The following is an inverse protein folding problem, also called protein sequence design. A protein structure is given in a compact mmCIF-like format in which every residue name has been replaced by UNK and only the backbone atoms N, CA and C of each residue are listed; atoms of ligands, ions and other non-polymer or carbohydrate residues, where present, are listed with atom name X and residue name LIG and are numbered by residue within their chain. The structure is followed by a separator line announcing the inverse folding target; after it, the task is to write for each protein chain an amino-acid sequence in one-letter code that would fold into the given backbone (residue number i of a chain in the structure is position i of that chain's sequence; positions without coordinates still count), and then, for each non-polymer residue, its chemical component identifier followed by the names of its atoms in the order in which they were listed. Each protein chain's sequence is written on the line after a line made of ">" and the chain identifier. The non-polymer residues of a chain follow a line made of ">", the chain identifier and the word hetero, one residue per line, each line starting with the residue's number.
data_IF_579154980973
#
_entry.id   IF_579154980973
#
_cell.length_a   1.000
_cell.length_b   1.000
_cell.length_c   1.000
_cell.angle_alpha   90.00
_cell.angle_beta   90.00
_cell.angle_gamma   90.00
#
_symmetry.space_group_name_H-M   'P 1'
#
loop_
_entity.id
_entity.type
_entity.pdbx_description
1 polymer ?
#
# COMPACT_ATOMS: atom_id res chain seq x y z
N UNK A 1 6.06 -8.95 -32.58
CA UNK A 1 5.76 -8.10 -31.80
C UNK A 1 6.26 -7.51 -31.06
N UNK A 2 5.71 -7.98 -30.81
CA UNK A 2 6.25 -7.11 -30.26
C UNK A 2 6.63 -7.31 -29.31
N UNK A 3 6.69 -7.47 -29.62
CA UNK A 3 6.26 -7.77 -28.13
C UNK A 3 6.70 -6.60 -27.62
N UNK A 4 7.22 -6.16 -28.23
CA UNK A 4 7.11 -5.33 -27.47
C UNK A 4 6.24 -4.54 -26.44
N UNK A 5 5.65 -5.02 -26.58
CA UNK A 5 4.62 -4.23 -26.72
C UNK A 5 4.44 -5.24 -24.98
N UNK A 6 4.48 -6.08 -25.02
CA UNK A 6 4.48 -6.39 -24.09
C UNK A 6 4.95 -6.19 -22.52
N UNK A 7 6.13 -5.97 -23.09
CA UNK A 7 7.38 -5.32 -21.79
C UNK A 7 6.81 -3.97 -21.55
N UNK A 8 6.24 -3.28 -22.57
CA UNK A 8 5.89 -2.02 -22.50
C UNK A 8 4.86 -1.76 -21.08
N UNK A 9 3.42 -3.28 -21.46
CA UNK A 9 2.60 -3.02 -20.54
C UNK A 9 2.72 -3.25 -19.51
N UNK A 10 3.68 -4.20 -19.15
CA UNK A 10 3.94 -4.44 -17.43
C UNK A 10 4.83 -3.57 -16.91
N UNK A 11 5.00 -2.27 -17.26
CA UNK A 11 6.34 -1.24 -16.79
C UNK A 11 5.02 -0.52 -15.93
N UNK A 12 3.91 -0.75 -15.72
CA UNK A 12 3.26 0.21 -15.07
C UNK A 12 3.62 0.22 -13.74
N UNK A 13 4.17 2.16 -12.72
CA UNK A 13 4.55 2.18 -11.84
C UNK A 13 3.76 2.81 -11.44
N UNK A 14 3.32 3.02 -10.01
CA UNK A 14 2.40 4.16 -9.13
C UNK A 14 3.36 4.62 -7.78
N UNK A 15 3.28 6.13 -7.28
CA UNK A 15 3.50 6.19 -6.14
C UNK A 15 2.65 6.55 -5.30
N UNK A 16 2.62 6.14 -4.37
CA UNK A 16 1.34 6.31 -3.09
C UNK A 16 2.08 7.13 -1.97
N UNK A 17 1.97 8.45 -1.59
CA UNK A 17 2.38 8.76 -0.62
C UNK A 17 1.14 9.38 0.33
N UNK A 18 1.78 8.35 1.49
CA UNK A 18 0.38 8.24 2.32
C UNK A 18 1.14 9.07 4.22
N UNK A 19 0.48 9.15 4.77
CA UNK A 19 0.78 9.75 5.74
C UNK A 19 -0.07 9.36 7.12
N UNK A 20 0.93 9.18 7.99
CA UNK A 20 0.11 8.69 9.79
C UNK A 20 0.20 9.82 10.99
N UNK A 21 -1.16 10.13 11.01
CA UNK A 21 -0.60 11.12 11.95
C UNK A 21 -1.88 11.61 12.70
N UNK A 22 -1.82 11.39 13.99
CA UNK A 22 -3.13 11.26 15.12
C UNK A 22 -4.05 9.82 15.45
N UNK A 23 -2.63 9.06 14.89
CA UNK A 23 -3.54 7.68 14.97
C UNK A 23 -4.36 7.41 13.46
N UNK A 24 -4.23 8.07 12.66
CA UNK A 24 -4.82 7.62 11.31
C UNK A 24 -4.27 8.32 10.25
N UNK A 25 -4.82 7.33 9.07
CA UNK A 25 -4.22 7.62 7.50
C UNK A 25 -4.73 8.75 7.07
N UNK A 26 -4.18 9.20 6.01
CA UNK A 26 -4.70 10.68 5.57
C UNK A 26 -5.70 10.03 4.13
N UNK A 27 -5.21 8.99 4.06
CA UNK A 27 -5.78 7.70 2.93
C UNK A 27 -6.80 7.40 2.96
N UNK A 28 -8.23 6.82 2.70
CA UNK A 28 -8.80 6.04 2.92
C UNK A 28 -9.24 4.89 1.43
N UNK A 29 -8.98 5.28 0.53
CA UNK A 29 -8.97 4.26 -1.01
C UNK A 29 -7.69 4.78 -1.51
N UNK A 30 -6.91 3.52 -1.72
CA UNK A 30 -5.84 3.52 -2.66
C UNK A 30 -5.95 2.76 -3.82
N UNK A 31 -5.91 3.57 -4.96
CA UNK A 31 -6.25 2.72 -6.18
C UNK A 31 -5.20 2.69 -7.08
N UNK A 32 -5.04 1.75 -7.81
CA UNK A 32 -3.30 1.17 -8.42
C UNK A 32 -4.07 0.41 -9.85
N UNK A 33 -3.64 0.74 -10.93
CA UNK A 33 -3.68 -1.06 -11.80
C UNK A 33 -3.65 -1.55 -11.54
N UNK A 34 -3.97 -3.34 -12.01
CA UNK A 34 -3.69 -4.17 -11.99
C UNK A 34 -2.05 -4.74 -12.58
N UNK A 35 -1.56 -5.38 -11.39
CA UNK A 35 -0.29 -5.98 -11.66
C UNK A 35 0.99 -4.17 -11.62
N UNK A 36 0.28 -3.75 -11.30
CA UNK A 36 1.35 -2.51 -11.67
C UNK A 36 2.56 -2.60 -9.94
N UNK A 37 3.83 -2.04 -10.29
CA UNK A 37 4.93 -1.85 -9.47
C UNK A 37 4.53 -0.70 -8.82
N UNK A 38 4.04 -0.99 -7.22
CA UNK A 38 3.20 0.00 -6.01
C UNK A 38 4.43 0.56 -5.28
N UNK A 39 4.61 1.71 -4.84
CA UNK A 39 6.05 2.51 -4.17
C UNK A 39 5.08 3.43 -3.09
N UNK A 40 5.35 2.99 -2.32
CA UNK A 40 4.50 3.30 -1.09
C UNK A 40 5.67 4.19 -0.03
N UNK A 41 5.31 5.55 -0.08
CA UNK A 41 5.87 6.70 0.69
C UNK A 41 5.03 6.86 1.98
N UNK A 42 5.33 6.35 3.18
CA UNK A 42 4.87 6.29 4.31
C UNK A 42 5.60 7.55 5.59
N UNK A 43 5.09 8.15 5.43
CA UNK A 43 5.50 9.47 6.54
C UNK A 43 4.73 8.99 7.56
N UNK A 44 5.40 9.04 8.04
CA UNK A 44 4.94 8.85 9.88
C UNK A 44 5.15 9.42 10.85
N UNK A 45 4.22 10.62 11.29
CA UNK A 45 4.61 12.10 11.96
C UNK A 45 3.91 11.90 13.26
N UNK A 46 3.47 10.55 13.55
CA UNK A 46 3.04 10.22 15.10
C UNK A 46 4.62 9.83 16.11
N UNK A 47 4.89 11.13 16.55
CA UNK A 47 6.17 10.88 17.77
C UNK A 47 6.01 9.94 18.60
N UNK A 48 7.33 8.96 18.70
CA UNK A 48 7.27 7.74 19.80
C UNK A 48 6.23 6.82 18.82
N UNK A 49 5.34 6.70 18.44
CA UNK A 49 4.17 5.59 17.56
C UNK A 49 4.53 4.68 16.76
N UNK A 50 4.73 3.58 16.66
CA UNK A 50 4.97 2.59 15.49
C UNK A 50 3.80 2.43 14.70
N UNK A 51 3.81 3.07 13.07
CA UNK A 51 2.99 2.64 12.29
C UNK A 51 4.02 1.98 10.89
N UNK A 52 2.85 1.32 10.11
CA UNK A 52 2.76 0.51 8.97
C UNK A 52 1.72 0.47 8.11
N UNK A 53 1.54 0.44 6.59
CA UNK A 53 1.17 0.54 5.55
C UNK A 53 1.35 -1.19 5.32
N UNK A 54 -0.05 -2.22 5.68
CA UNK A 54 0.03 -3.10 4.93
C UNK A 54 -0.88 -3.92 4.02
N UNK A 55 -1.19 -4.69 3.14
CA UNK A 55 -1.64 -4.59 2.15
C UNK A 55 -2.65 -6.33 2.16
N UNK A 56 -3.61 -6.46 2.06
CA UNK A 56 -4.33 -8.08 2.58
C UNK A 56 -5.73 -7.88 1.29
N UNK A 57 -5.93 -9.19 1.05
CA UNK A 57 -7.17 -9.68 0.14
C UNK A 57 -7.87 -9.04 0.51
N UNK A 58 -8.53 -8.79 1.73
CA UNK A 58 -9.69 -8.42 2.24
C UNK A 58 -9.56 -8.31 3.69
N UNK A 59 -10.37 -7.62 5.11
CA UNK A 59 -10.51 -7.10 5.74
C UNK A 59 -10.25 -7.93 6.85
N UNK A 60 -10.34 -9.37 6.60
CA UNK A 60 -9.58 -9.99 8.03
C UNK A 60 -8.39 -10.50 7.97
N UNK A 61 -7.34 -9.63 7.26
CA UNK A 61 -5.92 -10.05 7.01
C UNK A 61 -4.76 -10.87 7.09
N UNK A 62 -6.20 -12.21 6.53
CA UNK A 62 -5.15 -13.55 6.68
C UNK A 62 -4.46 -13.54 5.79
N UNK A 63 -4.90 -13.14 4.62
CA UNK A 63 -4.00 -13.62 3.38
C UNK A 63 -3.20 -11.84 3.09
N UNK A 64 -1.86 -12.10 3.11
CA UNK A 64 -0.96 -10.65 3.03
C UNK A 64 -0.70 -10.68 1.82
N UNK A 65 -0.98 -9.83 0.70
CA UNK A 65 -0.11 -9.20 -0.41
C UNK A 65 1.20 -8.40 0.12
N UNK A 66 1.16 -7.33 0.78
CA UNK A 66 2.53 -6.66 1.62
C UNK A 66 2.24 -6.34 2.67
N UNK A 67 3.52 -6.97 3.37
CA UNK A 67 3.54 -6.28 4.76
C UNK A 67 4.91 -5.68 4.60
N UNK A 68 3.94 -4.44 5.50
CA UNK A 68 5.06 -3.04 5.37
C UNK A 68 5.99 -2.99 6.61
N UNK A 69 7.20 -2.52 6.70
CA UNK A 69 7.95 -2.08 7.97
C UNK A 69 7.25 -1.58 8.65
N UNK A 70 7.49 -1.61 10.34
CA UNK A 70 6.86 -0.64 11.07
C UNK A 70 8.06 0.25 11.21
N UNK A 71 7.83 1.62 11.55
CA UNK A 71 8.87 2.62 11.70
C UNK A 71 8.01 3.56 13.05
N UNK A 72 8.85 4.05 13.62
CA UNK A 72 8.72 4.71 14.45
C UNK A 72 8.43 6.18 14.31
N UNK A 73 7.80 6.81 14.08
CA UNK A 73 7.41 8.25 14.14
C UNK A 73 8.82 9.41 14.97
N UNK A 74 9.23 10.78 14.74
CA UNK A 74 8.70 10.94 13.43
C UNK A 74 9.79 9.99 12.28
N UNK A 75 9.46 9.15 11.39
CA UNK A 75 10.23 8.53 10.59
C UNK A 75 9.69 8.84 8.98
N UNK A 76 10.52 8.16 7.77
CA UNK A 76 9.85 7.85 6.88
C UNK A 76 10.34 6.65 6.17
N UNK A 77 9.51 5.73 5.27
CA UNK A 77 9.85 4.67 4.46
C UNK A 77 9.55 4.87 3.29
N UNK A 78 10.40 4.14 2.76
CA UNK A 78 9.81 3.60 0.78
C UNK A 78 9.67 2.29 0.83
N UNK A 79 8.98 1.95 0.13
CA UNK A 79 8.89 0.10 0.27
C UNK A 79 8.02 -0.06 -1.50
N UNK A 80 8.53 -0.91 -2.05
CA UNK A 80 7.68 -1.24 -3.02
C UNK A 80 7.49 -2.97 -3.22
N UNK A 81 5.90 -3.06 -4.21
CA UNK A 81 5.54 -4.78 -4.26
C UNK A 81 4.77 -4.47 -5.45
N UNK A 82 3.98 -5.47 -5.89
CA UNK A 82 3.41 -5.69 -6.92
C UNK A 82 2.11 -5.83 -6.59
N UNK A 83 1.32 -5.06 -7.46
CA UNK A 83 0.15 -5.49 -7.16
C UNK A 83 -0.80 -6.68 -7.59
N UNK A 84 -1.63 -6.66 -6.99
CA UNK A 84 -2.25 -8.31 -7.43
C UNK A 84 -2.91 -8.06 -9.25
N UNK A 85 -2.87 -9.22 -9.91
CA UNK A 85 -3.29 -9.18 -11.65
C UNK A 85 -4.62 -8.90 -11.33
N UNK A 86 -5.45 -9.60 -10.29
CA UNK A 86 -6.96 -9.55 -10.83
C UNK A 86 -7.54 -8.46 -10.01
N UNK A 87 -8.01 -7.56 -11.02
CA UNK A 87 -8.45 -6.34 -10.72
C UNK A 87 -10.07 -6.81 -9.52
N UNK A 88 -10.32 -5.86 -8.24
CA UNK A 88 -11.49 -6.26 -7.48
C UNK A 88 -10.72 -4.93 -6.37
N UNK A 89 -11.31 -5.32 -5.10
CA UNK A 89 -11.07 -4.26 -3.91
C UNK A 89 -10.34 -5.30 -3.22
N UNK A 90 -9.70 -4.58 -2.37
CA UNK A 90 -8.76 -5.62 -1.57
C UNK A 90 -8.90 -4.38 -0.67
N UNK A 91 -7.65 -4.99 0.73
CA UNK A 91 -7.60 -4.22 2.09
C UNK A 91 -6.25 -3.50 2.32
N UNK A 92 -6.29 -2.29 3.42
CA UNK A 92 -5.30 -1.90 3.79
C UNK A 92 -5.41 -2.23 5.50
N UNK A 93 -4.06 -1.79 6.13
CA UNK A 93 -4.41 -1.73 7.17
C UNK A 93 -2.64 -0.86 7.99
N UNK A 94 -3.06 -0.53 9.51
CA UNK A 94 -1.66 -0.41 10.12
C UNK A 94 -1.60 -1.68 10.86
N UNK A 95 -0.38 -3.02 10.66
CA UNK A 95 -1.13 -3.55 11.72
C UNK A 95 -1.01 -3.96 13.30
N UNK A 96 -0.17 -2.48 13.44
CA UNK A 96 -0.55 -2.41 15.43
C UNK A 96 -1.36 -1.74 15.46
N UNK A 97 -2.22 -1.34 14.69
CA UNK A 97 -3.70 -0.39 14.82
C UNK A 97 -4.37 -0.54 13.73
N UNK A 98 -5.12 -1.51 13.90
CA UNK A 98 -5.54 -2.67 12.65
C UNK A 98 -6.85 -1.35 12.66
N UNK A 99 -7.47 -0.37 13.41
CA UNK A 99 -8.88 0.56 12.93
C UNK A 99 -8.55 2.02 12.04
N UNK A 100 -6.93 2.02 11.93
CA UNK A 100 -6.42 2.75 11.06
C UNK A 100 -6.34 1.78 9.31
N UNK A 101 -7.53 1.71 8.57
CA UNK A 101 -7.56 0.93 7.25
C UNK A 101 -8.79 1.67 6.35
N UNK A 102 -8.43 0.79 5.18
CA UNK A 102 -9.05 1.40 4.09
C UNK A 102 -9.07 0.62 2.82
N UNK A 103 -9.72 1.13 1.64
CA UNK A 103 -9.77 0.11 0.51
C UNK A 103 -8.61 0.29 -0.27
N UNK A 104 -8.33 -0.73 -0.75
CA UNK A 104 -7.25 -0.80 -1.84
C UNK A 104 -7.73 -1.93 -3.15
N UNK A 105 -7.92 -0.81 -4.37
CA UNK A 105 -8.92 -0.24 -5.30
C UNK A 105 -7.56 -0.91 -6.45
N UNK A 106 -7.57 -2.44 -6.99
CA UNK A 106 -7.02 -2.83 -8.27
C UNK A 106 -7.74 -2.60 -9.22
N UNK A 107 -7.57 -1.85 -10.52
CA UNK A 107 -8.14 -1.67 -11.94
C UNK A 107 -7.70 -2.49 -12.82
#
# INVERSE_FOLDING_TARGET
>A
MTPETATAEVAKSVTINIVSVNMAFDLDTITVPAGAEVTINLDNQDVGIPHNVSFYTDSSAADAIFVGDLITGPDKVTQTFTAPAEPGSYYFQCDVHPFMNGTFVVE
#
